data_IF_909187753975
#
_entry.id   IF_909187753975
#
_cell.length_a   1.000
_cell.length_b   1.000
_cell.length_c   1.000
_cell.angle_alpha   90.00
_cell.angle_beta   90.00
_cell.angle_gamma   90.00
#
_symmetry.space_group_name_H-M   'P 1'
#
loop_
_entity.id
_entity.type
_entity.pdbx_description
1 polymer ?
#
# COMPACT_ATOMS: atom_id res chain seq x y z
N UNK A 1 35.42 -16.67 53.12
CA UNK A 1 36.68 -15.58 53.24
C UNK A 1 36.37 -14.76 51.94
N UNK A 2 36.36 -13.48 52.11
CA UNK A 2 36.25 -12.67 50.99
C UNK A 2 37.25 -12.19 50.14
N UNK A 3 37.77 -11.40 48.93
CA UNK A 3 38.84 -10.57 48.83
C UNK A 3 39.98 -11.02 48.08
N UNK A 4 40.37 -10.49 46.27
CA UNK A 4 39.81 -10.05 45.87
C UNK A 4 40.64 -10.02 44.34
N UNK A 5 40.01 -9.53 43.67
CA UNK A 5 40.15 -9.04 41.74
C UNK A 5 42.10 -8.92 41.78
N UNK A 6 42.09 -9.76 40.23
CA UNK A 6 43.74 -9.11 39.83
C UNK A 6 42.96 -9.55 38.46
N UNK A 7 42.61 -9.08 36.97
CA UNK A 7 43.36 -7.90 36.03
C UNK A 7 44.23 -8.77 35.49
N UNK A 8 43.08 -8.50 33.86
CA UNK A 8 44.38 -8.52 32.76
C UNK A 8 45.37 -9.42 31.82
N UNK A 9 44.52 -10.23 31.38
CA UNK A 9 45.59 -10.30 29.83
C UNK A 9 44.26 -10.91 28.31
N UNK A 10 44.00 -9.86 27.54
CA UNK A 10 43.61 -10.50 26.07
C UNK A 10 44.63 -11.97 25.76
N UNK A 11 43.92 -12.40 24.99
CA UNK A 11 44.63 -12.61 23.51
C UNK A 11 42.97 -13.89 22.82
N UNK A 12 42.83 -12.86 21.65
CA UNK A 12 41.47 -13.14 20.33
C UNK A 12 41.93 -14.73 19.98
N UNK A 13 40.86 -15.61 20.00
CA UNK A 13 41.12 -16.46 19.01
C UNK A 13 39.65 -15.88 18.32
N UNK A 14 39.67 -15.83 16.76
CA UNK A 14 38.84 -16.05 15.68
C UNK A 14 38.75 -17.77 15.63
N UNK A 15 37.73 -18.07 15.51
CA UNK A 15 37.83 -19.57 14.69
C UNK A 15 35.98 -19.17 14.25
N UNK A 16 36.13 -18.84 12.70
CA UNK A 16 35.35 -19.40 12.23
C UNK A 16 35.07 -20.69 11.64
N UNK A 17 33.66 -21.13 12.20
CA UNK A 17 33.62 -22.13 11.77
C UNK A 17 31.98 -22.32 11.55
N UNK A 18 31.23 -21.56 10.44
CA UNK A 18 30.66 -22.46 9.36
C UNK A 18 29.31 -23.83 9.25
N UNK A 19 28.60 -23.05 9.64
CA UNK A 19 27.20 -23.41 9.13
C UNK A 19 26.55 -24.41 9.82
N UNK A 20 25.55 -24.25 10.88
CA UNK A 20 24.07 -25.23 11.04
C UNK A 20 23.20 -24.62 11.50
N UNK A 21 22.46 -24.66 10.15
CA UNK A 21 21.01 -24.36 9.76
C UNK A 21 20.45 -23.32 10.94
N UNK A 22 19.63 -22.19 10.94
CA UNK A 22 18.94 -21.97 11.80
C UNK A 22 18.23 -20.91 11.50
N UNK A 23 17.03 -20.05 11.52
CA UNK A 23 15.79 -19.43 11.34
C UNK A 23 16.44 -18.14 11.29
N UNK A 24 15.68 -17.66 10.12
CA UNK A 24 14.77 -15.88 10.44
C UNK A 24 16.05 -14.51 10.48
N UNK A 25 15.03 -13.77 9.07
CA UNK A 25 15.07 -12.50 9.10
C UNK A 25 16.25 -11.68 9.08
N UNK A 26 15.74 -10.87 7.63
CA UNK A 26 16.22 -9.79 6.87
C UNK A 26 17.50 -9.65 6.86
N UNK A 27 17.31 -8.08 5.23
CA UNK A 27 18.12 -7.16 4.49
C UNK A 27 19.27 -8.07 3.86
N UNK A 28 19.30 -7.51 2.79
CA UNK A 28 18.63 -6.55 1.95
C UNK A 28 19.51 -6.05 0.44
N UNK A 29 18.27 -5.74 -0.84
CA UNK A 29 18.74 -5.62 -2.09
C UNK A 29 18.95 -6.65 -3.38
N UNK A 30 18.34 -6.13 -4.32
CA UNK A 30 18.76 -6.71 -5.69
C UNK A 30 17.94 -7.43 -6.28
N UNK A 31 16.79 -6.47 -6.91
CA UNK A 31 15.71 -6.89 -7.98
C UNK A 31 15.97 -7.70 -9.52
N UNK A 32 14.73 -8.45 -9.28
CA UNK A 32 14.67 -8.62 -10.71
C UNK A 32 12.98 -9.53 -10.81
N UNK A 33 11.79 -8.34 -10.86
CA UNK A 33 10.45 -8.92 -11.19
C UNK A 33 10.38 -9.88 -12.35
N UNK A 34 9.19 -10.96 -12.13
CA UNK A 34 8.29 -11.25 -12.97
C UNK A 34 7.00 -12.13 -11.84
N UNK A 35 6.01 -12.06 -11.80
CA UNK A 35 5.14 -10.76 -12.46
C UNK A 35 4.80 -10.09 -10.79
N UNK A 36 3.81 -8.92 -10.92
CA UNK A 36 3.18 -8.43 -10.11
C UNK A 36 1.78 -8.77 -10.74
N UNK A 37 1.42 -9.79 -10.50
CA UNK A 37 -0.20 -9.33 -10.28
C UNK A 37 -0.16 -8.49 -8.74
N UNK A 38 -1.16 -7.02 -9.40
CA UNK A 38 -0.65 -6.12 -8.36
C UNK A 38 -2.21 -6.21 -7.46
N UNK A 39 -2.27 -7.39 -7.31
CA UNK A 39 -3.14 -7.88 -6.06
C UNK A 39 -3.26 -9.06 -5.29
N UNK A 40 -2.05 -8.31 -4.35
CA UNK A 40 -1.25 -9.26 -2.92
C UNK A 40 -2.29 -9.00 -1.71
N UNK A 41 -3.37 -10.00 -1.75
CA UNK A 41 -3.82 -10.09 -0.40
C UNK A 41 -2.73 -10.00 0.89
N UNK A 42 -3.32 -9.03 1.75
CA UNK A 42 -1.90 -8.67 2.66
C UNK A 42 -2.35 -9.84 4.13
N UNK A 43 -1.54 -9.80 4.73
CA UNK A 43 -1.37 -10.78 5.95
C UNK A 43 -2.68 -10.04 7.13
N UNK A 44 -3.53 -10.83 7.72
CA UNK A 44 -4.30 -10.13 8.32
C UNK A 44 -3.82 -9.59 9.83
N UNK A 45 -3.76 -9.13 10.76
CA UNK A 45 -3.40 -8.99 11.79
C UNK A 45 -4.63 -9.65 12.62
N UNK A 46 -4.49 -10.76 13.32
CA UNK A 46 -5.61 -11.43 14.30
C UNK A 46 -5.98 -10.48 15.61
N UNK A 47 -5.57 -9.53 15.91
CA UNK A 47 -6.00 -8.32 16.93
C UNK A 47 -7.23 -7.66 16.50
N UNK A 48 -7.28 -7.29 14.95
CA UNK A 48 -8.08 -6.79 14.29
C UNK A 48 -9.03 -6.97 12.91
N UNK A 49 -9.92 -6.26 12.83
CA UNK A 49 -10.70 -6.25 11.65
C UNK A 49 -9.81 -6.29 10.24
N UNK A 50 -9.91 -6.54 9.19
CA UNK A 50 -9.63 -5.93 8.11
C UNK A 50 -9.65 -4.80 7.66
N UNK A 51 -11.37 -4.71 8.06
CA UNK A 51 -11.67 -3.11 7.77
C UNK A 51 -10.94 -1.93 8.85
N UNK A 52 -10.15 -2.65 9.89
CA UNK A 52 -9.75 -1.57 10.87
C UNK A 52 -7.95 -1.45 10.28
N UNK A 53 -7.73 -2.29 9.27
CA UNK A 53 -6.35 -2.17 9.44
C UNK A 53 -5.89 -1.76 7.92
N UNK A 54 -7.43 -2.02 6.85
CA UNK A 54 -6.98 -1.46 5.55
C UNK A 54 -7.78 -0.06 5.47
N UNK A 55 -7.99 0.46 4.42
CA UNK A 55 -9.19 1.55 3.95
C UNK A 55 -9.96 0.85 2.96
N UNK A 56 -11.22 0.52 3.28
CA UNK A 56 -12.11 0.43 2.09
C UNK A 56 -13.01 0.83 1.62
N UNK A 57 -12.86 2.45 2.02
CA UNK A 57 -14.03 3.22 1.30
C UNK A 57 -14.03 3.03 -0.43
N UNK A 58 -14.98 3.01 -0.74
CA UNK A 58 -15.29 2.66 -2.24
C UNK A 58 -15.18 1.23 -2.92
N UNK A 59 -15.09 0.33 -1.67
CA UNK A 59 -15.11 -0.83 -1.59
C UNK A 59 -16.87 -1.29 -2.38
N UNK A 60 -16.77 -2.16 -3.07
CA UNK A 60 -18.02 -2.48 -3.35
C UNK A 60 -18.48 -3.65 -2.69
N UNK A 61 -17.49 -4.30 -1.97
CA UNK A 61 -17.70 -5.29 -0.99
C UNK A 61 -18.41 -4.92 0.60
N UNK A 62 -19.71 -5.72 1.49
CA UNK A 62 -18.92 -5.28 2.39
C UNK A 62 -18.31 -5.22 3.77
N UNK A 63 -18.29 -4.46 4.72
CA UNK A 63 -16.83 -4.54 5.74
C UNK A 63 -17.24 -5.94 6.50
N UNK A 64 -18.11 -6.54 6.82
CA UNK A 64 -18.64 -8.08 7.23
C UNK A 64 -18.08 -8.73 6.00
N UNK A 65 -18.25 -8.85 4.67
CA UNK A 65 -17.53 -9.98 3.63
C UNK A 65 -16.25 -9.71 3.97
N UNK A 66 -15.64 -8.91 3.75
CA UNK A 66 -14.27 -7.92 3.56
C UNK A 66 -13.69 -9.31 4.90
N UNK A 67 -14.15 -8.76 6.00
CA UNK A 67 -13.95 -9.46 7.64
C UNK A 67 -14.04 -10.99 7.51
N UNK A 68 -14.73 -11.18 7.03
CA UNK A 68 -15.34 -12.86 6.76
C UNK A 68 -14.16 -13.64 5.80
N UNK A 69 -13.32 -12.96 4.82
CA UNK A 69 -12.76 -13.13 3.91
C UNK A 69 -11.07 -13.16 4.80
N UNK A 70 -10.99 -12.13 5.48
CA UNK A 70 -9.85 -11.99 6.54
C UNK A 70 -9.78 -12.96 6.95
N UNK A 71 -10.75 -13.39 8.22
CA UNK A 71 -10.98 -14.52 9.00
C UNK A 71 -10.31 -15.93 8.51
N UNK A 72 -11.27 -15.98 7.32
CA UNK A 72 -11.16 -17.34 6.60
C UNK A 72 -9.75 -17.97 5.89
N UNK A 73 -8.85 -16.96 5.03
CA UNK A 73 -8.26 -16.51 4.40
C UNK A 73 -6.45 -16.80 5.20
N UNK A 74 -6.82 -15.52 6.25
CA UNK A 74 -5.80 -14.95 7.80
C UNK A 74 -5.12 -14.07 6.52
N UNK A 75 -5.39 -13.52 5.35
CA UNK A 75 -5.30 -12.24 4.67
C UNK A 75 -6.49 -11.51 4.67
N UNK A 76 -6.42 -10.33 4.50
CA UNK A 76 -6.65 -9.23 3.89
C UNK A 76 -7.32 -9.07 2.64
N UNK A 77 -8.29 -8.76 1.76
CA UNK A 77 -8.05 -8.52 0.41
C UNK A 77 -7.80 -7.31 0.07
N UNK A 78 -7.18 -7.39 -1.20
CA UNK A 78 -6.81 -5.87 -1.77
C UNK A 78 -8.21 -4.84 -1.92
N UNK A 79 -8.51 -3.69 -1.44
CA UNK A 79 -9.46 -2.82 -1.71
C UNK A 79 -10.10 -2.52 -3.08
N UNK A 80 -11.13 -3.33 -3.73
CA UNK A 80 -11.49 -3.36 -5.02
C UNK A 80 -11.96 -1.69 -5.17
N UNK A 81 -11.99 -1.33 -6.04
CA UNK A 81 -12.46 -0.02 -6.36
C UNK A 81 -11.43 0.95 -6.29
N UNK A 82 -10.16 0.51 -6.02
CA UNK A 82 -8.41 1.70 -5.91
C UNK A 82 -7.70 1.97 -6.87
N UNK A 83 -7.97 1.04 -8.03
CA UNK A 83 -7.47 1.16 -9.49
C UNK A 83 -8.16 2.88 -10.10
N UNK A 84 -6.89 3.76 -9.13
CA UNK A 84 -6.55 5.01 -9.70
C UNK A 84 -7.36 6.12 -9.12
N UNK A 85 -7.13 6.00 -7.75
CA UNK A 85 -7.50 7.35 -7.08
C UNK A 85 -8.74 7.01 -5.87
N UNK A 86 -8.12 7.68 -4.86
CA UNK A 86 -9.54 7.49 -3.81
C UNK A 86 -10.43 8.65 -4.40
N UNK A 87 -11.15 8.39 -5.08
CA UNK A 87 -12.48 9.14 -4.87
C UNK A 87 -13.33 9.00 -4.18
N UNK A 88 -13.34 9.41 -3.33
CA UNK A 88 -14.07 9.97 -1.95
C UNK A 88 -15.80 10.13 -2.50
N UNK A 89 -16.32 9.74 -1.80
CA UNK A 89 -17.87 9.55 -2.01
C UNK A 89 -18.88 10.77 -2.59
N UNK A 90 -18.32 11.11 -3.43
CA UNK A 90 -18.97 12.69 -3.99
C UNK A 90 -18.53 12.45 -5.81
N UNK A 91 -18.38 11.35 -6.27
CA UNK A 91 -18.05 11.07 -7.86
C UNK A 91 -19.08 11.42 -8.51
N UNK A 92 -18.94 13.05 -8.69
CA UNK A 92 -20.09 13.20 -9.84
C UNK A 92 -19.72 12.25 -11.12
N UNK A 93 -20.28 12.52 -12.25
CA UNK A 93 -20.73 12.29 -13.57
C UNK A 93 -19.09 12.07 -14.42
N UNK A 94 -17.93 12.34 -14.12
CA UNK A 94 -16.48 12.40 -14.29
C UNK A 94 -15.71 10.80 -14.39
N UNK A 95 -14.51 10.70 -14.76
CA UNK A 95 -13.86 9.63 -14.74
C UNK A 95 -12.65 10.07 -13.88
N UNK A 96 -12.56 8.97 -13.64
CA UNK A 96 -11.06 8.44 -11.95
C UNK A 96 -9.75 10.14 -12.51
N UNK A 97 -9.27 10.57 -11.88
CA UNK A 97 -8.35 11.14 -12.32
C UNK A 97 -7.38 10.08 -12.02
N UNK A 98 -5.98 10.16 -13.16
CA UNK A 98 -4.90 9.38 -12.60
C UNK A 98 -3.90 10.19 -11.68
N UNK A 99 -3.65 9.37 -10.74
CA UNK A 99 -1.99 9.94 -9.67
C UNK A 99 -0.46 10.37 -10.72
N UNK A 100 -0.74 11.79 -10.51
CA UNK A 100 -0.05 12.74 -11.08
C UNK A 100 0.04 12.61 -12.85
N UNK A 101 -1.15 12.74 -13.10
CA UNK A 101 -1.45 13.33 -14.37
C UNK A 101 -2.48 15.00 -14.34
N UNK A 102 -2.53 15.41 -15.23
CA UNK A 102 -3.51 16.35 -14.66
C UNK A 102 -4.63 15.97 -16.03
N UNK A 103 -6.05 16.54 -15.33
CA UNK A 103 -6.94 15.85 -16.47
C UNK A 103 -7.23 16.00 -17.79
N UNK A 104 -6.76 17.35 -18.17
CA UNK A 104 -6.37 17.89 -19.25
C UNK A 104 -5.30 17.33 -20.48
N UNK A 105 -4.19 16.45 -19.36
CA UNK A 105 -3.59 15.66 -20.05
C UNK A 105 -3.87 13.94 -20.59
N UNK A 106 -4.89 13.89 -19.28
CA UNK A 106 -5.61 12.37 -19.38
C UNK A 106 -6.86 12.60 -20.54
N UNK A 107 -7.79 13.42 -20.96
CA UNK A 107 -9.00 14.16 -21.62
C UNK A 107 -8.41 15.02 -22.35
N UNK A 108 -9.56 14.95 -23.62
CA UNK A 108 -9.37 16.26 -24.19
C UNK A 108 -10.29 16.41 -24.00
N UNK A 109 -10.25 17.86 -23.92
CA UNK A 109 -11.13 19.00 -23.40
C UNK A 109 -11.32 20.44 -24.50
N UNK A 110 -10.94 19.89 -25.42
CA UNK A 110 -10.73 21.10 -26.85
C UNK A 110 -11.96 21.61 -27.19
N UNK A 111 -13.22 21.05 -26.93
CA UNK A 111 -14.38 21.85 -27.15
C UNK A 111 -15.30 22.30 -25.87
N UNK A 112 -14.82 21.93 -25.28
CA UNK A 112 -14.85 22.02 -23.36
C UNK A 112 -15.03 24.12 -22.82
N UNK A 113 -15.75 24.75 -23.06
CA UNK A 113 -15.98 26.60 -22.45
C UNK A 113 -15.02 26.59 -21.46
N UNK A 114 -15.04 25.67 -20.23
CA UNK A 114 -14.12 25.74 -18.86
C UNK A 114 -12.56 25.58 -19.35
N UNK A 115 -12.04 26.59 -18.71
CA UNK A 115 -10.62 26.48 -18.84
C UNK A 115 -10.27 25.34 -17.95
N UNK A 116 -8.81 25.07 -18.66
CA UNK A 116 -8.04 24.10 -18.55
C UNK A 116 -7.80 23.91 -16.68
N UNK A 117 -7.27 25.35 -16.46
CA UNK A 117 -7.42 25.42 -15.07
C UNK A 117 -8.54 24.85 -13.66
N UNK A 118 -9.29 25.25 -14.20
CA UNK A 118 -10.54 25.37 -13.42
C UNK A 118 -10.97 23.38 -13.61
N UNK A 119 -10.78 22.89 -14.96
CA UNK A 119 -11.12 21.38 -15.16
C UNK A 119 -9.66 20.54 -14.01
N UNK A 120 -9.04 21.19 -14.29
CA UNK A 120 -7.26 20.44 -13.45
C UNK A 120 -7.76 20.57 -11.60
N UNK A 121 -8.22 21.63 -11.78
CA UNK A 121 -8.51 22.28 -9.93
C UNK A 121 -10.03 21.39 -9.32
N UNK A 122 -10.73 20.94 -10.18
CA UNK A 122 -11.81 20.10 -10.52
C UNK A 122 -11.45 18.98 -9.99
N UNK A 123 -10.55 17.98 -10.91
CA UNK A 123 -10.33 16.58 -10.87
C UNK A 123 -9.43 16.58 -9.22
N UNK A 124 -8.45 17.69 -9.32
CA UNK A 124 -7.92 17.55 -7.86
C UNK A 124 -8.47 17.57 -6.61
N UNK A 125 -9.39 18.92 -6.59
CA UNK A 125 -10.24 18.58 -5.07
C UNK A 125 -11.02 17.40 -5.22
N UNK A 126 -11.79 17.00 -6.39
CA UNK A 126 -12.87 15.70 -6.04
C UNK A 126 -11.97 14.77 -6.55
N UNK A 127 -10.51 14.25 -7.16
CA UNK A 127 -10.19 12.96 -7.17
C UNK A 127 -10.84 13.02 -8.58
N UNK A 128 -11.45 13.20 -9.41
CA UNK A 128 -12.03 12.98 -10.73
C UNK A 128 -12.77 14.24 -11.76
N UNK A 129 -11.94 13.79 -12.58
CA UNK A 129 -12.06 14.62 -13.87
C UNK A 129 -13.75 15.12 -14.87
N UNK A 130 -13.89 15.82 -14.49
CA UNK A 130 -15.76 16.29 -14.79
C UNK A 130 -15.83 15.88 -16.57
N UNK A 131 -17.04 15.11 -17.19
CA UNK A 131 -17.35 15.35 -18.45
C UNK A 131 -17.21 16.30 -19.17
N UNK A 132 -16.48 16.25 -20.55
CA UNK A 132 -16.66 17.08 -21.52
C UNK A 132 -18.16 17.99 -21.70
N UNK A 133 -18.36 19.19 -21.72
CA UNK A 133 -19.90 19.96 -21.88
C UNK A 133 -19.37 20.33 -23.68
#
# INVERSE_FOLDING_TARGET
MRVRKISVLAIAAVAACLALTACDSDDTEGASSSGADSSVDAPKDPAQSCTDQFDYAGDSRSNAEINTIGEETGTCPEPEGTEGAEAGDDAGDGTPKEPGLSCTDQINYAEDPRSNAEINTIGEETGTCPPVE
#
